data_IF_086984682014
#
_entry.id   IF_086984682014
#
_cell.length_a   1.000
_cell.length_b   1.000
_cell.length_c   1.000
_cell.angle_alpha   90.00
_cell.angle_beta   90.00
_cell.angle_gamma   90.00
#
_symmetry.space_group_name_H-M   'P 1'
#
loop_
_entity.id
_entity.type
_entity.pdbx_description
1 polymer ?
#
# COMPACT_ATOMS: atom_id res chain seq x y z
N UNK A 1 -12.89 -14.06 -0.63
CA UNK A 1 -12.46 -12.71 -0.19
C UNK A 1 -10.95 -12.75 0.81
N UNK A 2 -10.66 -11.12 -0.20
CA UNK A 2 -9.51 -11.04 0.39
C UNK A 2 -9.87 -9.87 1.37
N UNK A 3 -8.63 -10.09 2.36
CA UNK A 3 -8.39 -9.06 4.09
C UNK A 3 -7.87 -8.11 3.01
N UNK A 4 -7.12 -8.01 1.89
CA UNK A 4 -6.80 -6.43 1.60
C UNK A 4 -6.43 -6.38 0.51
N UNK A 5 -7.01 -5.54 -0.60
CA UNK A 5 -6.81 -5.26 -1.95
C UNK A 5 -5.68 -4.26 -2.28
N UNK A 6 -4.80 -4.00 -2.69
CA UNK A 6 -4.08 -3.13 -2.48
C UNK A 6 -4.15 -2.32 -4.23
N UNK A 7 -4.23 -1.23 -4.42
CA UNK A 7 -4.17 -0.79 -5.84
C UNK A 7 -3.14 -0.28 -6.40
N UNK A 8 -2.12 -0.42 -7.33
CA UNK A 8 -0.83 -0.03 -7.43
C UNK A 8 0.14 -0.89 -6.96
N UNK A 9 1.48 -0.98 -7.72
CA UNK A 9 2.91 -1.75 -7.31
C UNK A 9 3.64 -1.11 -7.32
N UNK A 10 3.64 0.34 -7.30
CA UNK A 10 5.18 1.06 -6.43
C UNK A 10 5.14 0.80 -5.51
N UNK A 11 6.60 2.22 -4.95
CA UNK A 11 7.09 1.26 -3.91
C UNK A 11 5.69 1.64 -2.43
N UNK A 12 4.99 2.41 -2.40
CA UNK A 12 3.77 2.47 -1.38
C UNK A 12 2.46 0.70 -1.34
N UNK A 13 2.38 0.18 -2.76
CA UNK A 13 1.65 -0.39 -2.57
C UNK A 13 2.12 -1.82 -2.51
N UNK A 14 3.72 -2.09 -2.94
CA UNK A 14 4.42 -3.21 -2.83
C UNK A 14 4.51 -2.94 -0.78
N UNK A 15 5.27 -1.96 -0.42
CA UNK A 15 5.14 -1.70 0.93
C UNK A 15 3.85 -2.16 1.90
N UNK A 16 2.98 -1.90 1.20
CA UNK A 16 1.58 -1.67 1.97
C UNK A 16 1.20 -3.87 1.47
N UNK A 17 1.60 -4.09 0.76
CA UNK A 17 1.54 -5.38 0.05
C UNK A 17 1.52 -6.15 1.49
N UNK A 18 3.53 -5.86 1.50
CA UNK A 18 4.43 -6.94 2.34
C UNK A 18 3.93 -6.50 3.50
N UNK A 19 3.96 -5.61 4.14
CA UNK A 19 3.29 -5.91 5.68
C UNK A 19 2.22 -6.19 5.95
N UNK A 20 1.67 -6.87 5.24
CA UNK A 20 -0.26 -7.01 5.60
C UNK A 20 0.06 -8.34 4.91
N UNK A 21 0.54 -9.10 3.97
CA UNK A 21 1.01 -10.83 3.64
C UNK A 21 1.58 -11.20 4.63
N UNK A 22 3.26 -10.44 5.35
CA UNK A 22 4.01 -10.99 5.90
C UNK A 22 3.60 -11.08 7.52
N UNK A 23 2.33 -10.16 8.02
CA UNK A 23 1.19 -11.04 9.03
C UNK A 23 0.05 -11.33 8.85
N UNK A 24 0.22 -12.09 7.88
CA UNK A 24 -1.12 -13.67 7.79
C UNK A 24 -2.23 -12.71 7.57
N UNK A 25 -2.36 -12.10 6.51
CA UNK A 25 -3.55 -11.22 6.10
C UNK A 25 -3.53 -11.93 4.47
N UNK A 26 -4.69 -12.45 3.36
CA UNK A 26 -4.58 -12.77 2.35
C UNK A 26 -4.55 -11.53 1.93
N UNK A 27 -3.93 -11.16 0.74
CA UNK A 27 -3.20 -9.76 0.07
C UNK A 27 -2.80 -9.74 -1.23
N UNK A 28 -3.64 -9.14 -2.17
CA UNK A 28 -3.62 -9.14 -3.50
C UNK A 28 -3.20 -7.80 -4.24
N UNK A 29 -1.87 -7.83 -4.97
CA UNK A 29 -1.97 -6.38 -5.30
C UNK A 29 -1.96 -5.98 -7.04
N UNK A 30 -3.21 -5.64 -7.27
CA UNK A 30 -2.61 -5.09 -8.96
C UNK A 30 -2.18 -4.17 -9.20
N UNK A 31 -1.09 -4.50 -10.66
CA UNK A 31 -0.47 -3.44 -11.06
C UNK A 31 -0.17 -3.43 -12.28
N UNK A 32 0.12 -2.47 -12.99
CA UNK A 32 0.57 -2.10 -13.99
C UNK A 32 1.88 -2.24 -14.71
N UNK A 33 2.57 -2.34 -13.48
CA UNK A 33 4.06 -2.04 -13.83
C UNK A 33 4.76 -1.24 -14.38
N UNK A 34 3.55 0.36 -14.36
CA UNK A 34 3.99 1.49 -15.19
C UNK A 34 4.84 2.55 -14.35
N UNK A 35 5.48 2.16 -13.14
CA UNK A 35 5.77 3.11 -12.20
C UNK A 35 6.82 3.75 -13.12
N UNK A 36 6.72 5.39 -12.89
CA UNK A 36 7.80 6.04 -13.31
C UNK A 36 9.30 5.54 -12.97
N UNK A 37 9.10 4.99 -11.99
CA UNK A 37 10.75 4.44 -10.95
C UNK A 37 11.40 3.87 -11.99
N UNK A 38 11.36 3.20 -12.81
CA UNK A 38 12.43 2.52 -13.21
C UNK A 38 12.70 3.02 -14.40
N UNK A 39 12.21 4.51 -14.63
CA UNK A 39 12.98 5.53 -15.49
C UNK A 39 14.35 6.36 -13.96
N UNK A 40 14.50 6.32 -13.31
CA UNK A 40 14.65 6.56 -12.14
C UNK A 40 16.38 6.04 -11.40
N UNK A 41 17.29 7.07 -10.88
CA UNK A 41 18.08 6.12 -10.19
C UNK A 41 18.37 7.19 -8.70
N UNK A 42 18.26 5.96 -8.02
CA UNK A 42 17.98 5.83 -6.41
C UNK A 42 19.44 6.31 -5.60
N UNK A 43 19.60 7.56 -4.94
CA UNK A 43 20.55 8.08 -4.46
C UNK A 43 20.27 8.29 -2.90
N UNK A 44 18.81 8.35 -2.75
CA UNK A 44 18.25 8.78 -1.58
C UNK A 44 16.97 8.40 -0.66
N UNK A 45 17.38 6.71 -0.87
CA UNK A 45 16.61 5.84 -0.09
C UNK A 45 17.33 5.15 0.92
N UNK A 46 17.33 6.10 2.00
CA UNK A 46 18.06 5.78 2.94
C UNK A 46 18.74 3.96 3.20
N UNK A 47 19.75 3.51 3.86
CA UNK A 47 20.41 2.02 3.42
C UNK A 47 20.41 1.43 2.47
N UNK A 48 20.37 2.15 1.40
CA UNK A 48 20.40 2.02 -0.17
C UNK A 48 21.54 2.86 -0.75
N UNK A 49 22.96 2.44 -0.90
CA UNK A 49 24.01 3.22 -1.38
C UNK A 49 23.64 4.77 -2.63
N UNK A 50 23.27 3.33 -4.00
CA UNK A 50 22.48 3.66 -4.77
C UNK A 50 22.41 2.13 -5.78
N UNK A 51 20.80 2.62 -6.62
CA UNK A 51 20.39 1.77 -7.53
C UNK A 51 19.49 2.14 -8.72
N UNK A 52 19.80 1.61 -9.79
CA UNK A 52 18.41 1.84 -10.32
C UNK A 52 17.26 1.82 -10.09
N UNK A 53 15.96 2.84 -10.71
CA UNK A 53 14.94 2.20 -10.01
C UNK A 53 14.09 1.01 -10.40
N UNK A 54 14.25 0.47 -11.76
CA UNK A 54 14.29 -0.68 -12.00
C UNK A 54 14.51 -2.00 -11.32
N UNK A 55 16.15 -2.11 -10.79
CA UNK A 55 16.29 -2.80 -10.20
C UNK A 55 15.64 -2.73 -8.97
N UNK A 56 15.28 -1.30 -7.70
CA UNK A 56 14.63 -1.69 -7.08
C UNK A 56 13.33 -2.35 -7.04
N UNK A 57 12.68 -1.56 -8.16
CA UNK A 57 10.56 -2.35 -8.47
C UNK A 57 11.32 -3.84 -8.51
N UNK A 58 11.90 -4.54 -8.96
CA UNK A 58 12.18 -6.04 -9.57
C UNK A 58 12.41 -6.46 -8.30
N UNK A 59 13.18 -5.70 -7.18
CA UNK A 59 13.78 -6.53 -5.90
C UNK A 59 12.52 -6.41 -4.83
N UNK A 60 11.21 -5.36 -4.69
CA UNK A 60 10.38 -5.13 -3.98
C UNK A 60 9.47 -6.04 -4.41
N UNK A 61 9.04 -6.48 -5.16
CA UNK A 61 7.90 -7.37 -6.03
C UNK A 61 8.37 -8.64 -5.72
N UNK A 62 9.80 -9.27 -5.72
CA UNK A 62 10.45 -10.47 -5.39
C UNK A 62 10.03 -10.37 -3.92
N UNK A 63 10.18 -9.81 -2.94
CA UNK A 63 10.18 -9.40 -1.12
C UNK A 63 8.66 -9.89 -1.33
N UNK A 64 7.93 -9.06 -1.62
CA UNK A 64 6.68 -9.08 -1.70
C UNK A 64 6.10 -10.18 -1.76
N UNK A 65 6.21 -10.78 -2.97
CA UNK A 65 5.86 -11.90 -3.70
C UNK A 65 6.07 -13.06 -3.15
N UNK A 66 7.84 -13.46 -3.47
CA UNK A 66 8.48 -14.96 -3.31
C UNK A 66 8.75 -15.34 -2.00
N UNK A 67 9.10 -13.97 -0.80
CA UNK A 67 9.34 -14.03 0.23
C UNK A 67 8.60 -14.11 1.40
N UNK A 68 6.82 -12.96 1.20
CA UNK A 68 6.01 -12.85 1.77
C UNK A 68 4.49 -13.13 1.35
N UNK A 69 5.04 -13.99 -0.02
CA UNK A 69 3.33 -14.50 -0.48
C UNK A 69 2.22 -13.30 -1.18
N UNK A 70 2.38 -12.21 -0.88
CA UNK A 70 1.76 -11.28 -1.76
C UNK A 70 1.37 -11.73 -3.12
N UNK A 71 0.00 -11.64 -3.53
CA UNK A 71 -0.53 -12.30 -4.58
C UNK A 71 -0.70 -11.04 -5.69
N UNK A 72 0.67 -10.77 -6.76
CA UNK A 72 0.89 -9.94 -7.54
C UNK A 72 0.04 -10.12 -9.03
N UNK A 73 -0.96 -9.52 -9.31
CA UNK A 73 -1.96 -9.48 -10.94
C UNK A 73 -1.41 -8.54 -11.57
N UNK A 74 -0.89 -8.46 -12.58
CA UNK A 74 -0.84 -7.24 -13.38
C UNK A 74 -1.90 -7.19 -14.30
N UNK A 75 -2.41 -6.48 -13.78
CA UNK A 75 -3.87 -6.22 -14.36
C UNK A 75 -4.32 -4.40 -13.82
N UNK A 76 -5.04 -3.97 -14.95
CA UNK A 76 -5.31 -2.44 -14.19
C UNK A 76 -6.97 -2.96 -13.89
N UNK A 77 -6.65 -1.84 -12.57
CA UNK A 77 -8.10 -1.42 -11.65
C UNK A 77 -8.67 -0.11 -12.25
N UNK A 78 -10.30 -0.80 -12.92
CA UNK A 78 -10.85 0.56 -13.45
C UNK A 78 -12.07 1.22 -12.63
N UNK A 79 -12.37 0.33 -11.16
CA UNK A 79 -13.34 1.32 -10.41
C UNK A 79 -13.24 0.30 -9.12
N UNK A 80 -13.38 1.21 -7.97
CA UNK A 80 -13.62 0.12 -6.53
C UNK A 80 -15.11 1.16 -5.85
N UNK A 81 -15.67 0.24 -5.34
CA UNK A 81 -17.18 0.37 -5.04
C UNK A 81 -16.81 0.04 -3.29
N UNK A 82 -17.50 0.76 -2.44
CA UNK A 82 -17.73 0.57 -1.00
C UNK A 82 -18.88 -0.05 -1.08
N UNK A 83 -19.08 -1.02 0.41
CA UNK A 83 -20.76 -1.62 0.64
C UNK A 83 -20.22 -1.78 1.99
N UNK A 84 -21.82 -2.07 2.87
CA UNK A 84 -22.12 -1.95 3.98
C UNK A 84 -20.56 -3.44 5.17
N UNK A 85 -20.48 -4.45 3.89
CA UNK A 85 -19.17 -5.18 4.28
C UNK A 85 -18.22 -5.41 3.30
N UNK A 86 -17.69 -3.99 3.41
CA UNK A 86 -15.96 -4.06 2.30
C UNK A 86 -16.23 -2.72 1.19
N UNK A 87 -15.60 -4.05 0.26
CA UNK A 87 -15.34 -3.18 -1.07
C UNK A 87 -15.25 -4.42 -2.48
N UNK A 88 -15.63 -3.64 -3.47
CA UNK A 88 -15.76 -4.68 -4.61
C UNK A 88 -14.97 -3.67 -5.74
N UNK A 89 -13.60 -4.35 -6.02
CA UNK A 89 -12.88 -3.91 -7.15
C UNK A 89 -12.73 -4.89 -8.23
N UNK A 90 -13.31 -3.75 -9.40
CA UNK A 90 -12.83 -4.33 -10.71
C UNK A 90 -11.66 -3.92 -11.71
N UNK A 91 -11.77 -5.49 -12.33
CA UNK A 91 -10.50 -5.25 -13.51
C UNK A 91 -11.17 -5.48 -14.91
N UNK A 92 -10.07 -5.88 -16.17
CA UNK A 92 -11.07 -6.10 -17.30
C UNK A 92 -10.89 -7.31 -16.83
N UNK A 93 -10.57 -8.46 -16.40
CA UNK A 93 -10.18 -9.72 -15.74
C UNK A 93 -11.59 -10.24 -14.92
N UNK A 94 -12.17 -9.32 -14.08
CA UNK A 94 -13.23 -9.89 -13.39
C UNK A 94 -13.56 -8.49 -12.06
N UNK A 95 -14.43 -8.96 -11.25
CA UNK A 95 -14.72 -8.40 -9.57
C UNK A 95 -14.22 -8.88 -8.45
N UNK A 96 -13.70 -8.34 -7.34
CA UNK A 96 -12.51 -9.13 -6.46
C UNK A 96 -13.49 -8.06 -5.43
N UNK A 97 -13.42 -9.12 -4.57
CA UNK A 97 -14.26 -8.87 -2.84
C UNK A 97 -13.43 -8.21 -2.17
N UNK A 98 -13.19 -7.76 -1.38
CA UNK A 98 -12.27 -7.29 0.32
C UNK A 98 -12.54 -6.55 1.21
N UNK A 99 -12.25 -6.80 2.43
CA UNK A 99 -12.40 -6.42 3.60
C UNK A 99 -11.81 -4.61 4.10
N UNK A 100 -10.39 -4.78 3.05
CA UNK A 100 -9.88 -3.17 2.82
C UNK A 100 -9.27 -3.11 1.62
N UNK A 101 -8.83 -1.57 1.24
CA UNK A 101 -8.49 -1.20 0.32
C UNK A 101 -7.62 -0.27 0.24
N UNK A 102 -6.05 -0.69 -0.89
CA UNK A 102 -5.52 0.45 -0.45
C UNK A 102 -4.99 1.02 -1.84
N UNK A 103 -5.21 2.55 -1.98
CA UNK A 103 -4.87 3.11 -3.08
C UNK A 103 -3.76 3.50 -3.06
N UNK A 104 -2.85 3.15 -4.38
CA UNK A 104 -1.69 3.56 -4.31
C UNK A 104 -1.22 3.94 -5.89
N UNK A 105 -1.98 4.26 -6.71
CA UNK A 105 -1.99 4.93 -8.01
C UNK A 105 -1.06 6.15 -8.42
N UNK A 106 -0.37 6.62 -7.33
CA UNK A 106 0.66 7.29 -7.73
C UNK A 106 -0.18 8.95 -7.26
N UNK A 107 -0.39 9.60 -8.75
CA UNK A 107 -0.85 11.07 -8.69
C UNK A 107 -2.33 11.21 -9.35
N UNK A 108 -2.98 9.76 -9.95
CA UNK A 108 -4.13 9.36 -10.07
C UNK A 108 -4.87 9.41 -8.68
N UNK A 109 -6.33 10.26 -8.76
CA UNK A 109 -7.43 10.17 -7.93
C UNK A 109 -8.54 9.82 -8.45
N UNK A 110 -8.72 9.53 -9.20
CA UNK A 110 -9.93 8.96 -9.94
C UNK A 110 -10.64 7.99 -9.13
N UNK A 111 -9.99 7.08 -8.89
CA UNK A 111 -10.63 6.06 -8.13
C UNK A 111 -11.44 6.61 -6.49
N UNK A 112 -10.23 7.49 -6.38
CA UNK A 112 -10.69 8.07 -4.74
C UNK A 112 -11.65 9.18 -4.99
N UNK A 113 -11.82 9.68 -5.69
CA UNK A 113 -13.23 10.32 -6.30
C UNK A 113 -14.24 9.77 -6.36
N UNK A 114 -14.39 8.69 -7.14
CA UNK A 114 -15.33 7.93 -7.66
C UNK A 114 -15.81 7.21 -5.99
N UNK A 115 -14.52 6.71 -5.27
CA UNK A 115 -16.10 6.33 -4.34
C UNK A 115 -16.15 7.16 -3.05
N UNK A 116 -15.73 8.49 -3.46
CA UNK A 116 -16.50 9.45 -2.73
C UNK A 116 -15.66 9.87 -1.56
N UNK A 117 -14.27 9.73 -1.48
CA UNK A 117 -12.81 10.66 -0.71
C UNK A 117 -12.96 12.21 -0.65
N UNK A 118 -12.66 12.14 0.98
CA UNK A 118 -12.91 13.76 1.64
C UNK A 118 -11.28 14.13 0.56
N UNK A 119 -11.02 15.55 0.27
CA UNK A 119 -10.26 16.02 -0.11
C UNK A 119 -10.06 17.23 0.51
N UNK A 120 -8.60 17.54 0.54
CA UNK A 120 -8.30 18.80 1.20
C UNK A 120 -7.22 19.71 -0.33
N UNK A 121 -8.17 20.31 -0.83
CA UNK A 121 -7.29 20.85 -1.82
C UNK A 121 -7.25 20.10 -3.19
N UNK A 122 -6.46 19.74 -3.64
CA UNK A 122 -6.29 18.88 -4.53
C UNK A 122 -5.54 17.25 -4.06
N UNK A 123 -5.56 16.95 -3.06
CA UNK A 123 -5.27 15.77 -2.01
C UNK A 123 -6.27 15.28 -1.29
N UNK A 124 -6.37 13.83 -1.76
CA UNK A 124 -6.70 12.82 -0.85
C UNK A 124 -6.70 13.29 0.61
N UNK A 125 -7.74 14.03 1.35
CA UNK A 125 -7.68 14.24 2.98
C UNK A 125 -7.21 13.15 3.92
N UNK A 126 -6.35 12.70 4.16
CA UNK A 126 -5.66 11.12 5.21
C UNK A 126 -5.28 11.87 6.17
N UNK A 127 -5.65 10.92 7.42
CA UNK A 127 -4.37 10.67 8.44
C UNK A 127 -3.34 10.43 8.75
N UNK A 128 -2.69 10.42 9.45
CA UNK A 128 -1.19 10.08 9.97
C UNK A 128 -1.16 8.06 9.51
N UNK A 129 -2.10 7.98 9.56
CA UNK A 129 -2.76 6.53 9.28
C UNK A 129 -3.11 6.19 7.88
N UNK A 130 -2.94 7.19 6.90
CA UNK A 130 -3.45 6.69 5.86
C UNK A 130 -4.83 6.25 5.23
N UNK A 131 -5.53 6.52 6.32
CA UNK A 131 -6.60 6.42 6.20
C UNK A 131 -7.75 7.64 5.62
N UNK A 132 -8.50 7.00 4.56
CA UNK A 132 -9.73 8.47 4.20
C UNK A 132 -10.77 8.31 4.98
N UNK A 133 -11.45 9.66 4.46
CA UNK A 133 -13.10 9.91 5.11
C UNK A 133 -13.73 8.49 4.81
N UNK A 134 -13.90 7.56 4.24
CA UNK A 134 -14.27 6.05 3.63
C UNK A 134 -13.40 5.36 4.47
N UNK A 135 -14.15 4.51 5.36
CA UNK A 135 -13.75 3.52 6.67
C UNK A 135 -13.19 2.37 5.80
N UNK A 136 -12.28 2.15 5.69
CA UNK A 136 -11.53 0.86 5.71
C UNK A 136 -10.77 1.29 4.69
N UNK A 137 -10.74 2.16 3.77
CA UNK A 137 -10.29 2.75 2.40
C UNK A 137 -8.55 3.37 2.83
N UNK A 138 -7.65 3.44 2.37
CA UNK A 138 -6.68 3.52 2.42
C UNK A 138 -5.77 4.81 1.30
N UNK A 139 -5.27 5.66 1.32
CA UNK A 139 -4.96 6.56 0.10
C UNK A 139 -3.30 6.77 0.60
N UNK A 140 -2.64 6.72 -0.56
CA UNK A 140 -0.73 6.89 -0.21
C UNK A 140 -0.28 7.13 -1.46
N UNK A 141 1.05 7.57 -0.94
CA UNK A 141 2.27 8.53 -2.06
C UNK A 141 1.49 9.46 -2.25
N UNK A 142 1.88 9.89 -3.66
CA UNK A 142 1.55 10.95 -4.32
C UNK A 142 0.10 11.69 -4.33
N UNK A 143 -0.94 11.05 -4.09
CA UNK A 143 -2.46 11.12 -4.08
C UNK A 143 -2.81 12.47 -3.23
N UNK A 144 -2.34 11.84 -1.90
CA UNK A 144 -2.06 12.32 -0.27
C UNK A 144 -1.19 13.66 -0.33
N UNK A 145 -0.26 14.19 -1.52
CA UNK A 145 0.46 15.27 -1.04
C UNK A 145 0.35 16.24 -2.17
N UNK A 146 0.71 17.59 -1.45
CA UNK A 146 0.24 18.92 -2.86
C UNK A 146 1.61 19.01 -3.55
N UNK A 147 2.79 18.41 -2.92
CA UNK A 147 3.94 18.98 -3.90
C UNK A 147 5.66 17.95 -3.53
N UNK A 148 6.07 17.67 -2.42
CA UNK A 148 7.28 16.70 -2.53
C UNK A 148 6.98 15.18 -1.68
N UNK A 149 7.03 14.59 -2.81
CA UNK A 149 7.33 12.93 -2.69
C UNK A 149 8.43 12.42 -3.16
N UNK A 150 8.81 11.29 -2.43
CA UNK A 150 9.82 10.53 -3.06
C UNK A 150 9.87 8.75 -3.27
N UNK A 151 10.03 8.28 -3.38
CA UNK A 151 10.04 6.51 -2.87
C UNK A 151 10.17 6.20 -1.78
N UNK A 152 10.96 6.81 -0.61
CA UNK A 152 11.29 6.23 0.45
C UNK A 152 9.81 6.87 1.27
N UNK A 153 9.34 7.76 0.96
CA UNK A 153 8.02 8.59 1.74
C UNK A 153 6.47 7.77 1.48
N UNK A 154 6.73 7.18 -0.10
CA UNK A 154 5.24 6.41 -0.38
C UNK A 154 5.55 4.95 -0.31
N UNK A 155 6.74 4.46 0.31
CA UNK A 155 6.85 3.44 1.02
C UNK A 155 6.55 3.05 2.58
N UNK A 156 7.05 4.31 2.80
CA UNK A 156 6.63 4.83 4.08
C UNK A 156 4.90 4.88 4.86
N UNK A 157 4.31 5.84 3.54
CA UNK A 157 2.66 6.10 3.75
C UNK A 157 1.99 4.51 3.72
N UNK A 158 2.40 3.71 2.49
CA UNK A 158 2.65 2.30 2.49
C UNK A 158 1.93 1.21 3.84
N UNK A 159 3.46 1.56 4.12
CA UNK A 159 3.56 0.45 5.54
C UNK A 159 2.81 1.37 6.66
N UNK A 160 2.23 2.59 6.96
CA UNK A 160 1.92 3.79 7.32
C UNK A 160 0.26 2.78 7.53
N UNK A 161 -0.32 2.58 6.18
CA UNK A 161 -1.66 1.88 5.94
C UNK A 161 -1.96 0.74 6.26
N UNK A 162 -1.15 -0.15 5.84
CA UNK A 162 -0.65 -2.20 6.63
C UNK A 162 -0.65 -1.93 8.05
N UNK A 163 0.12 -0.87 8.68
CA UNK A 163 0.39 -1.15 10.06
C UNK A 163 -1.19 -0.51 10.61
N UNK A 164 -1.86 0.48 10.26
CA UNK A 164 -3.25 0.34 10.95
C UNK A 164 -4.28 -0.62 10.44
N UNK A 165 -4.37 -0.94 8.87
CA UNK A 165 -5.22 -2.00 8.94
C UNK A 165 -4.68 -3.79 10.11
N UNK A 166 -3.83 -3.47 10.23
CA UNK A 166 -3.43 -4.92 10.87
C UNK A 166 -3.60 -4.86 12.60
N UNK A 167 -3.69 -2.82 12.92
CA UNK A 167 -3.98 -2.79 14.46
C UNK A 167 -5.79 -2.73 14.36
N UNK A 168 -6.57 -2.55 13.25
CA UNK A 168 -8.01 -2.77 13.21
C UNK A 168 -8.28 -4.63 13.62
N UNK A 169 -7.73 -5.43 12.88
CA UNK A 169 -7.64 -6.59 12.88
C UNK A 169 -7.36 -6.90 13.96
N UNK A 170 -6.17 -6.85 15.24
CA UNK A 170 -6.00 -7.46 16.22
C UNK A 170 -6.67 -6.52 17.03
N UNK A 171 -6.92 -5.46 17.14
CA UNK A 171 -8.32 -4.92 18.12
C UNK A 171 -7.22 -3.99 18.74
N UNK A 172 -6.08 -3.34 18.89
CA UNK A 172 -5.44 -2.94 19.52
C UNK A 172 -4.14 -2.43 18.65
N UNK A 173 -3.41 -1.25 19.03
CA UNK A 173 -2.45 -0.46 17.88
C UNK A 173 -0.85 -1.75 18.40
N UNK A 174 -0.70 -2.29 16.70
CA UNK A 174 0.23 -3.01 16.56
C UNK A 174 1.70 -2.33 15.95
N UNK A 175 2.84 -2.90 16.25
CA UNK A 175 4.25 -2.58 15.56
C UNK A 175 4.60 -3.92 15.07
N UNK A 176 4.96 -4.05 14.04
CA UNK A 176 6.06 -5.13 13.43
C UNK A 176 7.18 -5.11 13.80
N UNK A 177 7.52 -5.93 15.05
CA UNK A 177 9.07 -5.78 15.35
C UNK A 177 9.45 -7.33 15.44
N UNK A 178 9.94 -7.56 14.07
CA UNK A 178 10.68 -8.78 14.44
C UNK A 178 12.00 -8.94 15.20
N UNK A 179 12.15 -9.57 16.33
CA UNK A 179 12.83 -9.60 17.43
C UNK A 179 13.81 -11.04 16.70
N UNK A 180 15.18 -10.93 16.74
CA UNK A 180 16.34 -12.12 17.13
C UNK A 180 15.36 -12.92 18.38
N UNK A 181 15.84 -14.16 18.49
CA UNK A 181 15.41 -15.18 19.72
C UNK A 181 16.18 -15.46 20.52
N UNK A 182 17.37 -14.68 20.65
CA UNK A 182 17.95 -14.36 21.47
C UNK A 182 18.11 -12.80 22.26
N UNK A 183 16.84 -12.04 21.55
CA UNK A 183 16.81 -10.29 22.11
C UNK A 183 15.69 -10.91 22.98
N UNK A 184 15.81 -10.09 24.24
CA UNK A 184 14.48 -10.07 25.46
C UNK A 184 13.74 -8.76 24.56
N UNK A 185 13.01 -8.85 24.43
CA UNK A 185 11.75 -7.61 23.49
C UNK A 185 11.33 -6.52 24.77
N UNK A 186 12.04 -5.16 24.36
CA UNK A 186 11.73 -3.99 25.15
C UNK A 186 10.77 -4.07 25.04
N UNK A 187 9.26 -4.21 25.63
CA UNK A 187 8.23 -3.33 25.50
C UNK A 187 8.02 -1.99 24.95
N UNK A 188 7.94 -1.32 24.22
CA UNK A 188 7.50 -0.28 24.03
C UNK A 188 6.83 0.41 25.28
N UNK A 189 7.25 1.91 25.70
CA UNK A 189 6.20 2.53 26.86
C UNK A 189 5.33 3.33 26.16
#
# INVERSE_FOLDING_TARGET
MTDVIVVGGGPAGLSAGLFASKNDLDTVVFDTDETWLHKAHLYNYLGIRSMDGDVFIQRAREQATKDHGVDLREEEVSGVESHDDGFTVSTAEGEYDADYVVLATGANRDLAEEVGCTFDGDVVDVGVDMETSVENLYATGAMVRDQEWQAIISAGDGAAAALDILSKEKGEHYHDFDTPSDVIPIKPK
#
